data_IF_224629257939
#
_entry.id   IF_224629257939
#
_cell.length_a   1.000
_cell.length_b   1.000
_cell.length_c   1.000
_cell.angle_alpha   90.00
_cell.angle_beta   90.00
_cell.angle_gamma   90.00
#
_symmetry.space_group_name_H-M   'P 1'
#
loop_
_entity.id
_entity.type
_entity.pdbx_description
1 polymer ?
#
# COMPACT_ATOMS: atom_id res chain seq x y z
N UNK A 1 23.41 -0.35 -0.73
CA UNK A 1 21.73 -0.83 -0.78
C UNK A 1 21.43 -1.62 0.46
N UNK A 2 20.57 -0.77 1.16
CA UNK A 2 20.42 -1.11 2.52
C UNK A 2 18.74 -1.28 2.50
N UNK A 3 18.36 -2.83 2.77
CA UNK A 3 17.11 -3.50 2.79
C UNK A 3 16.26 -3.90 4.08
N UNK A 4 15.36 -3.26 4.56
CA UNK A 4 14.76 -2.74 5.94
C UNK A 4 14.02 -4.38 5.68
N UNK A 5 13.79 -5.22 7.13
CA UNK A 5 13.14 -6.13 7.14
C UNK A 5 11.34 -6.26 7.47
N UNK A 6 11.05 -6.55 7.23
CA UNK A 6 9.36 -5.77 7.58
C UNK A 6 8.96 -6.37 9.13
N UNK A 7 10.22 -6.94 9.37
CA UNK A 7 9.05 -7.30 10.94
C UNK A 7 10.60 -7.45 12.43
N UNK A 8 11.42 -6.86 11.81
CA UNK A 8 12.35 -6.13 12.91
C UNK A 8 12.66 -5.04 13.08
N UNK A 9 12.27 -4.13 12.46
CA UNK A 9 11.70 -2.63 12.37
C UNK A 9 11.25 -2.43 13.54
N UNK A 10 11.36 -2.21 15.40
CA UNK A 10 11.17 -1.06 16.08
C UNK A 10 10.94 -0.09 14.74
N UNK A 11 9.83 0.20 14.16
CA UNK A 11 8.79 0.96 13.23
C UNK A 11 9.22 1.98 13.39
N UNK A 12 10.50 3.05 13.59
CA UNK A 12 10.32 4.57 13.82
C UNK A 12 10.14 5.16 12.21
N UNK A 13 8.68 5.16 12.57
CA UNK A 13 7.88 5.69 11.45
C UNK A 13 8.44 7.39 11.22
N UNK A 14 9.78 8.18 11.72
CA UNK A 14 10.58 9.13 11.49
C UNK A 14 10.89 9.08 9.56
N UNK A 15 11.01 7.45 8.89
CA UNK A 15 11.14 7.26 8.10
C UNK A 15 10.12 7.34 6.95
N UNK A 16 10.08 8.03 5.83
CA UNK A 16 8.96 8.91 5.27
C UNK A 16 9.01 7.43 4.07
N UNK A 17 8.33 6.90 3.20
CA UNK A 17 7.96 6.03 1.96
C UNK A 17 7.59 6.72 0.55
N UNK A 18 8.52 7.68 0.57
CA UNK A 18 7.68 8.42 -1.45
C UNK A 18 7.18 7.49 -2.22
N UNK A 19 7.55 5.70 -2.20
CA UNK A 19 6.91 5.09 -3.27
C UNK A 19 6.72 3.59 -2.43
N UNK A 20 5.69 3.84 -1.98
CA UNK A 20 4.82 2.33 -1.62
C UNK A 20 4.10 1.70 -2.82
N UNK A 21 4.65 0.80 -3.36
CA UNK A 21 3.96 0.16 -4.24
C UNK A 21 4.12 -1.48 -4.47
N UNK A 22 3.56 -2.32 -5.10
CA UNK A 22 4.01 -3.76 -5.14
C UNK A 22 4.93 -4.17 -5.55
N UNK A 23 5.49 -3.27 -6.50
CA UNK A 23 7.06 -4.04 -7.14
C UNK A 23 7.92 -3.62 -6.53
N UNK A 24 7.70 -2.47 -4.95
CA UNK A 24 9.08 -2.08 -4.53
C UNK A 24 8.65 -3.49 -3.01
N UNK A 25 8.14 -4.17 -2.97
CA UNK A 25 7.89 -4.80 -1.79
C UNK A 25 8.93 -6.38 -2.49
N UNK A 26 10.29 -6.20 -1.93
CA UNK A 26 10.83 -7.84 -2.12
C UNK A 26 10.92 -9.14 -1.51
N UNK A 27 10.50 -9.93 -2.22
CA UNK A 27 10.50 -11.71 -1.30
C UNK A 27 12.22 -12.29 -1.47
N UNK A 28 12.45 -13.16 -0.64
CA UNK A 28 13.63 -14.30 -1.19
C UNK A 28 13.00 -15.52 -1.17
N UNK A 29 13.42 -16.43 -1.79
CA UNK A 29 13.55 -17.81 -1.11
C UNK A 29 13.92 -18.55 0.06
N UNK A 30 13.95 -17.66 1.19
CA UNK A 30 14.13 -17.80 2.66
C UNK A 30 12.74 -17.37 3.33
N UNK A 31 11.80 -16.74 2.30
CA UNK A 31 10.94 -16.35 3.16
C UNK A 31 10.96 -14.71 3.74
N UNK A 32 11.90 -13.94 3.34
CA UNK A 32 12.13 -12.66 3.66
C UNK A 32 11.34 -11.42 2.89
N UNK A 33 10.72 -10.89 3.48
CA UNK A 33 10.35 -9.97 3.16
C UNK A 33 11.08 -8.29 3.41
N UNK A 34 10.96 -7.79 2.52
CA UNK A 34 11.68 -6.35 2.82
C UNK A 34 11.37 -5.54 1.94
N UNK A 35 10.90 -4.03 2.26
CA UNK A 35 10.84 -2.68 1.34
C UNK A 35 11.94 -2.65 0.54
N UNK A 36 12.09 -2.28 -0.68
CA UNK A 36 13.27 -1.92 -1.23
C UNK A 36 13.00 -0.22 -2.07
N UNK A 37 14.05 0.42 -2.54
CA UNK A 37 13.62 1.65 -3.16
C UNK A 37 13.18 2.82 -2.09
N UNK A 38 14.20 2.94 -1.26
CA UNK A 38 14.19 4.07 -0.34
C UNK A 38 14.41 5.21 -0.82
N UNK A 39 13.82 6.19 -1.53
CA UNK A 39 14.21 7.08 -3.08
C UNK A 39 15.43 7.98 -1.99
N UNK A 40 16.86 7.93 -2.46
CA UNK A 40 17.59 9.45 -2.21
C UNK A 40 16.81 10.50 -2.61
N UNK A 41 16.42 11.17 -1.04
CA UNK A 41 15.55 12.49 -1.73
C UNK A 41 16.06 13.06 -2.38
N UNK A 42 15.99 13.05 -4.41
CA UNK A 42 15.91 14.44 -4.63
C UNK A 42 15.20 15.29 -4.12
N UNK A 43 15.27 16.42 -3.40
CA UNK A 43 14.86 17.61 -2.95
C UNK A 43 14.33 17.91 -3.92
N UNK A 44 12.40 18.40 -3.92
CA UNK A 44 11.58 18.49 -4.60
C UNK A 44 12.08 19.66 -5.98
N UNK A 45 12.64 19.52 -6.66
CA UNK A 45 12.81 21.14 -7.41
C UNK A 45 11.62 20.76 -8.27
N UNK A 46 10.99 21.62 -8.46
CA UNK A 46 9.46 22.02 -8.53
C UNK A 46 9.54 22.40 -10.55
N UNK A 47 10.00 20.59 -10.65
CA UNK A 47 9.77 20.24 -12.46
C UNK A 47 8.24 19.48 -11.95
N UNK A 48 7.14 20.78 -12.01
CA UNK A 48 5.78 19.61 -13.01
C UNK A 48 6.08 19.72 -14.39
N UNK A 49 6.06 18.18 -14.56
CA UNK A 49 5.88 17.88 -15.85
C UNK A 49 6.50 16.44 -16.48
N UNK A 50 7.77 15.33 -15.50
CA UNK A 50 7.96 14.52 -16.45
C UNK A 50 7.60 13.05 -15.44
N UNK A 51 7.25 12.77 -14.78
CA UNK A 51 6.88 11.65 -13.42
C UNK A 51 5.46 11.13 -13.37
N UNK A 52 4.81 11.20 -14.87
CA UNK A 52 2.78 11.32 -14.04
C UNK A 52 2.57 9.47 -14.19
N UNK A 53 2.95 9.14 -15.07
CA UNK A 53 1.91 7.52 -15.08
C UNK A 53 2.12 6.52 -14.31
N UNK A 54 2.81 6.05 -13.42
CA UNK A 54 3.03 5.09 -12.87
C UNK A 54 2.96 5.30 -11.10
N UNK A 55 3.48 6.10 -10.74
CA UNK A 55 3.76 6.33 -9.15
C UNK A 55 2.39 6.96 -8.16
N UNK A 56 1.51 7.61 -8.99
CA UNK A 56 0.59 8.56 -8.88
C UNK A 56 -1.07 8.16 -8.32
N UNK A 57 -0.80 6.42 -8.73
CA UNK A 57 -1.42 6.09 -8.44
C UNK A 57 -1.77 5.34 -6.87
N UNK A 58 -0.80 5.21 -6.41
CA UNK A 58 -0.70 4.84 -5.18
C UNK A 58 -1.15 6.48 -3.77
N UNK A 59 -1.01 7.20 -4.64
CA UNK A 59 -0.40 8.50 -3.85
C UNK A 59 -2.51 8.80 -3.16
N UNK A 60 -2.15 9.46 -2.04
CA UNK A 60 -2.70 9.98 -1.27
C UNK A 60 -3.57 10.97 -1.47
N UNK A 61 -4.98 11.03 -1.58
CA UNK A 61 -5.65 12.15 -1.74
C UNK A 61 -5.54 13.38 -1.58
N UNK A 62 -4.74 13.58 -0.50
CA UNK A 62 -4.13 14.91 0.06
C UNK A 62 -2.66 15.44 -0.73
N UNK A 63 -1.77 14.62 -1.01
CA UNK A 63 -0.98 14.54 -1.78
C UNK A 63 -1.23 15.20 -3.46
N UNK A 64 -2.12 15.10 -4.06
CA UNK A 64 -2.93 15.08 -5.18
C UNK A 64 -2.86 16.82 -5.17
N UNK A 65 -3.28 17.40 -4.03
CA UNK A 65 -3.29 18.79 -4.49
C UNK A 65 -1.88 19.76 -3.73
N UNK A 66 -0.57 18.77 -3.64
CA UNK A 66 0.60 19.57 -3.26
C UNK A 66 0.90 20.08 -1.83
N UNK A 67 -0.43 18.73 -1.23
CA UNK A 67 0.32 19.10 0.10
C UNK A 67 1.04 18.52 0.74
N UNK A 68 1.38 19.16 2.00
CA UNK A 68 3.06 18.18 2.38
C UNK A 68 3.16 16.88 2.52
N UNK A 69 4.24 15.93 2.68
CA UNK A 69 4.45 14.95 2.89
C UNK A 69 3.53 14.85 4.37
N UNK A 70 3.59 13.66 4.53
CA UNK A 70 2.57 13.30 6.10
C UNK A 70 3.35 11.89 6.18
N UNK A 71 3.11 11.12 7.13
CA UNK A 71 3.23 9.57 7.78
C UNK A 71 2.05 9.14 7.28
N UNK A 72 0.87 9.92 7.41
CA UNK A 72 -0.45 9.40 7.40
C UNK A 72 -0.62 9.27 5.72
N UNK A 73 0.29 9.84 4.48
CA UNK A 73 0.02 9.21 3.15
C UNK A 73 0.65 7.82 2.73
N UNK A 74 1.98 7.64 3.81
CA UNK A 74 2.26 6.28 3.78
C UNK A 74 1.34 4.99 4.08
N UNK A 75 0.38 5.22 5.20
CA UNK A 75 -0.47 4.13 4.89
C UNK A 75 -1.68 3.90 3.84
N UNK A 76 -1.51 5.13 3.52
CA UNK A 76 -2.59 4.97 2.20
C UNK A 76 -2.11 4.45 1.47
N UNK A 77 -0.77 4.54 0.98
CA UNK A 77 -0.21 3.85 -0.57
C UNK A 77 -0.62 2.26 0.10
N UNK A 78 0.34 2.22 1.40
CA UNK A 78 0.46 0.86 1.98
C UNK A 78 -0.70 -0.26 1.91
N UNK A 79 -2.16 0.62 2.24
CA UNK A 79 -3.56 0.23 1.63
C UNK A 79 -4.09 -0.06 0.31
N UNK A 80 -3.43 0.60 -0.35
CA UNK A 80 -3.49 0.19 -2.12
C UNK A 80 -3.11 -0.59 -2.69
N UNK A 81 -1.61 -0.87 -1.96
CA UNK A 81 -0.59 -2.51 -2.53
C UNK A 81 -1.00 -3.14 -1.65
N UNK A 82 -1.75 -3.23 -0.61
CA UNK A 82 -1.66 -4.82 0.08
C UNK A 82 -3.63 -5.00 -0.28
N UNK A 83 -3.86 -3.90 -0.83
CA UNK A 83 -5.50 -4.19 -1.16
C UNK A 83 -5.31 -4.78 -3.10
N UNK A 84 -4.37 -4.41 -3.94
CA UNK A 84 -4.15 -5.28 -5.01
C UNK A 84 -3.07 -6.41 -4.71
N UNK A 85 -2.56 -6.47 -3.86
CA UNK A 85 -1.99 -7.77 -4.23
C UNK A 85 -3.10 -8.82 -3.69
N UNK A 86 -4.02 -8.55 -2.96
CA UNK A 86 -5.20 -9.59 -2.47
C UNK A 86 -6.20 -9.75 -3.48
N UNK A 87 -6.08 -8.30 -4.34
CA UNK A 87 -7.13 -8.73 -5.63
C UNK A 87 -6.81 -8.74 -7.04
N UNK A 88 -5.31 -8.77 -7.10
CA UNK A 88 -4.87 -9.38 -8.20
C UNK A 88 -5.02 -8.64 -9.01
N UNK A 89 -5.64 -7.33 -8.72
CA UNK A 89 -5.93 -6.12 -10.15
C UNK A 89 -5.72 -4.49 -9.27
N UNK A 90 -5.21 -3.37 -9.31
CA UNK A 90 -5.44 -2.00 -9.10
C UNK A 90 -6.96 -1.45 -8.41
N UNK A 91 -6.71 -1.86 -7.07
CA UNK A 91 -8.41 -1.58 -6.14
C UNK A 91 -9.39 -0.40 -6.45
N UNK A 92 -8.61 0.90 -6.71
CA UNK A 92 -9.75 1.93 -6.65
C UNK A 92 -9.93 1.99 -8.14
N UNK A 93 -9.70 1.47 -9.14
CA UNK A 93 -10.09 1.89 -10.48
C UNK A 93 -11.57 1.04 -10.30
N UNK A 94 -12.78 1.93 -11.22
CA UNK A 94 -13.98 1.39 -11.32
C UNK A 94 -13.66 0.48 -12.82
N UNK A 95 -13.29 0.92 -13.80
CA UNK A 95 -12.85 -0.33 -14.97
C UNK A 95 -11.48 -0.07 -15.60
N UNK A 96 -11.73 -1.04 -15.97
CA UNK A 96 -10.39 -1.63 -16.41
C UNK A 96 -8.95 -0.65 -17.63
N UNK A 97 -9.91 0.30 -18.22
CA UNK A 97 -9.59 1.81 -18.70
C UNK A 97 -9.73 2.80 -18.52
N UNK A 98 -10.06 2.90 -17.19
CA UNK A 98 -9.75 4.70 -16.06
C UNK A 98 -8.64 5.07 -16.58
N UNK A 99 -8.75 6.15 -17.25
CA UNK A 99 -7.49 6.90 -17.13
C UNK A 99 -7.10 7.39 -15.63
N UNK A 100 -5.94 7.82 -15.69
CA UNK A 100 -5.66 8.65 -14.30
C UNK A 100 -5.97 9.71 -14.34
N UNK A 101 -6.46 10.62 -14.89
CA UNK A 101 -7.24 11.65 -14.48
C UNK A 101 -8.89 11.59 -13.62
N UNK A 102 -9.47 10.54 -14.45
CA UNK A 102 -10.92 10.08 -14.14
C UNK A 102 -10.55 9.25 -12.69
N UNK A 103 -9.51 8.66 -12.48
CA UNK A 103 -9.35 7.89 -11.47
C UNK A 103 -9.12 9.20 -10.15
N UNK A 104 -8.28 9.89 -10.18
CA UNK A 104 -7.61 11.19 -9.61
C UNK A 104 -9.21 12.34 -9.22
N UNK A 105 -10.69 12.18 -10.33
CA UNK A 105 -10.98 13.19 -10.04
C UNK A 105 -12.35 11.90 -9.00
N UNK A 106 -12.45 10.56 -9.30
CA UNK A 106 -13.16 9.66 -8.41
C UNK A 106 -12.75 10.05 -6.75
N UNK A 107 -11.57 9.67 -6.69
CA UNK A 107 -10.77 9.37 -5.35
C UNK A 107 -10.99 10.70 -4.72
N UNK A 108 -10.65 12.24 -5.48
CA UNK A 108 -10.99 13.72 -4.45
C UNK A 108 -12.42 13.63 -4.76
N UNK A 109 -13.26 13.64 -6.02
CA UNK A 109 -14.24 14.65 -6.02
C UNK A 109 -15.29 14.20 -6.26
N UNK A 110 -15.03 12.55 -6.38
CA UNK A 110 -16.27 11.44 -6.40
C UNK A 110 -16.60 11.23 -5.06
N UNK A 111 -18.03 10.39 -5.19
CA UNK A 111 -18.32 9.69 -4.05
C UNK A 111 -17.35 8.38 -3.66
N UNK A 112 -16.34 8.51 -2.36
CA UNK A 112 -15.45 7.77 -2.10
C UNK A 112 -16.01 6.61 -1.69
N UNK A 113 -17.08 6.69 -0.97
CA UNK A 113 -17.93 5.50 -0.25
C UNK A 113 -17.99 4.70 -1.03
N UNK A 114 -18.68 4.81 -2.34
CA UNK A 114 -18.82 3.54 -3.14
C UNK A 114 -17.41 2.82 -3.58
N UNK A 115 -16.50 3.49 -3.76
CA UNK A 115 -15.24 3.25 -3.78
C UNK A 115 -14.59 2.11 -3.24
N UNK A 116 -14.51 2.86 -1.48
CA UNK A 116 -14.51 1.95 -0.48
C UNK A 116 -15.43 0.65 -0.43
N UNK A 117 -16.55 0.78 -0.83
CA UNK A 117 -17.57 -0.25 -0.91
C UNK A 117 -17.54 -1.50 -1.85
N UNK A 118 -16.59 -0.68 -3.26
CA UNK A 118 -16.39 -1.75 -4.18
C UNK A 118 -14.96 -2.60 -3.65
N UNK A 119 -14.01 -1.73 -2.98
CA UNK A 119 -12.89 -2.56 -2.74
C UNK A 119 -13.13 -3.40 -1.63
N UNK A 120 -14.04 -3.16 -0.96
CA UNK A 120 -14.71 -4.29 0.54
C UNK A 120 -15.12 -5.17 0.09
N UNK A 121 -16.35 -5.12 -1.19
CA UNK A 121 -16.82 -6.36 -1.89
C UNK A 121 -15.96 -7.34 -2.67
N UNK A 122 -14.70 -6.54 -3.83
CA UNK A 122 -13.24 -7.35 -3.93
C UNK A 122 -13.04 -8.12 -2.85
N UNK A 123 -12.96 -7.71 -1.03
CA UNK A 123 -11.83 -8.24 -0.15
C UNK A 123 -12.68 -8.97 0.00
N UNK A 124 -14.50 -9.33 0.33
CA UNK A 124 -15.17 -10.18 1.25
C UNK A 124 -15.05 -11.56 1.47
N UNK A 125 -14.28 -12.05 1.21
CA UNK A 125 -13.83 -13.79 0.80
C UNK A 125 -12.25 -13.43 1.57
N UNK A 126 -11.93 -12.47 1.94
CA UNK A 126 -10.89 -12.44 3.23
C UNK A 126 -10.85 -12.58 4.47
N UNK A 127 -10.44 -12.73 5.12
CA UNK A 127 -10.87 -12.55 6.61
C UNK A 127 -11.44 -11.21 6.92
N UNK A 128 -12.54 -10.98 7.80
CA UNK A 128 -13.19 -9.89 8.36
C UNK A 128 -12.19 -8.94 9.07
N UNK A 129 -11.13 -9.29 9.81
CA UNK A 129 -10.07 -8.52 9.97
C UNK A 129 -9.21 -7.72 9.07
N UNK A 130 -8.61 -8.23 7.57
CA UNK A 130 -7.89 -8.26 6.51
C UNK A 130 -9.01 -6.91 6.00
N UNK A 131 -10.09 -7.37 5.87
CA UNK A 131 -11.29 -5.82 5.31
C UNK A 131 -10.86 -5.00 6.16
N UNK A 132 -11.15 -5.26 7.96
CA UNK A 132 -11.38 -4.06 8.49
C UNK A 132 -10.44 -3.26 8.69
N UNK A 133 -8.85 -3.82 8.11
CA UNK A 133 -7.15 -3.25 8.25
C UNK A 133 -7.45 -2.81 7.09
N UNK A 134 -7.61 -3.21 6.07
CA UNK A 134 -7.45 -2.62 4.54
C UNK A 134 -8.36 -1.15 4.05
N UNK A 135 -10.05 -0.84 4.79
CA UNK A 135 -10.92 -0.09 5.12
C UNK A 135 -10.00 1.07 6.49
N UNK A 136 -9.32 0.87 7.14
CA UNK A 136 -8.60 1.95 8.10
C UNK A 136 -7.27 2.44 7.30
N UNK A 137 -6.94 1.89 6.40
CA UNK A 137 -5.77 2.61 5.88
C UNK A 137 -6.74 3.56 4.32
N UNK A 138 -7.83 2.96 4.20
CA UNK A 138 -7.86 3.65 2.76
C UNK A 138 -9.25 4.77 2.94
N UNK A 139 -8.81 5.82 3.77
CA UNK A 139 -9.73 6.45 4.29
C UNK A 139 -9.06 8.08 3.69
N UNK A 140 -10.50 8.55 2.74
CA UNK A 140 -9.95 9.95 2.09
C UNK A 140 -9.23 11.31 2.76
N UNK A 141 -10.57 11.26 4.32
CA UNK A 141 -10.05 12.37 5.37
C UNK A 141 -8.83 11.49 6.20
N UNK A 142 -7.78 12.80 6.11
CA UNK A 142 -6.42 11.87 6.81
C UNK A 142 -6.78 11.70 8.62
N UNK A 143 -8.26 12.61 9.35
CA UNK A 143 -8.40 12.56 10.39
C UNK A 143 -9.00 10.95 10.69
N UNK A 144 -9.50 10.47 9.34
CA UNK A 144 -10.28 8.66 9.84
C UNK A 144 -9.02 7.62 9.29
N UNK A 145 -8.05 8.20 8.46
CA UNK A 145 -6.94 7.18 8.38
C UNK A 145 -6.37 7.18 10.06
N UNK A 146 -6.47 5.10 9.98
CA UNK A 146 -5.72 5.22 10.79
C UNK A 146 -4.09 5.36 10.80
N UNK A 147 -3.31 5.45 12.06
CA UNK A 147 -2.19 5.45 12.22
C UNK A 147 -1.48 4.44 12.01
N UNK A 148 -0.46 4.47 11.73
CA UNK A 148 0.42 3.28 11.84
C UNK A 148 0.56 2.23 13.02
N UNK A 149 0.87 3.19 14.21
CA UNK A 149 0.42 2.24 15.12
C UNK A 149 -0.59 1.49 15.66
N UNK A 150 -1.71 2.21 15.16
CA UNK A 150 -2.91 1.81 15.40
C UNK A 150 -2.99 1.01 14.46
N UNK A 151 -2.46 0.44 13.39
CA UNK A 151 -2.68 -0.53 12.71
C UNK A 151 -1.53 -1.61 12.79
N UNK A 152 -0.59 -1.57 13.47
CA UNK A 152 0.39 -2.85 13.98
C UNK A 152 -0.73 -2.87 15.41
N UNK A 153 -1.27 -2.75 16.28
CA UNK A 153 -2.35 -2.92 17.38
C UNK A 153 -3.49 -3.73 16.85
N UNK A 154 -3.64 -3.68 15.60
CA UNK A 154 -4.68 -4.05 15.13
C UNK A 154 -4.72 -5.76 15.17
N UNK A 155 -6.41 -6.36 15.47
CA UNK A 155 -6.40 -7.62 15.42
C UNK A 155 -6.20 -8.86 14.12
N UNK A 156 -6.01 -7.83 13.11
CA UNK A 156 -5.26 -8.60 12.14
C UNK A 156 -3.88 -8.76 12.31
N UNK A 157 -3.38 -7.50 12.68
CA UNK A 157 -1.58 -7.53 13.03
C UNK A 157 -1.55 -8.84 14.13
N UNK A 158 -2.11 -8.57 15.00
CA UNK A 158 -1.89 -9.38 16.47
C UNK A 158 -2.27 -11.21 15.97
N UNK A 159 -3.09 -11.21 15.21
CA UNK A 159 -3.08 -12.67 14.65
C UNK A 159 -2.33 -13.35 14.17
N UNK A 160 -1.84 -12.45 12.86
CA UNK A 160 -0.35 -13.05 12.09
C UNK A 160 0.82 -12.72 12.51
N UNK A 161 1.16 -12.00 13.37
CA UNK A 161 2.16 -12.21 14.22
C UNK A 161 2.94 -13.23 15.39
N UNK A 162 3.36 -13.43 15.18
CA UNK A 162 4.95 -13.37 14.14
C UNK A 162 4.67 -14.39 13.36
N UNK A 163 5.14 -13.55 11.92
CA UNK A 163 5.19 -14.53 10.90
C UNK A 163 5.70 -15.50 10.60
N UNK A 164 5.20 -16.61 10.39
CA UNK A 164 5.50 -18.12 9.92
C UNK A 164 6.36 -18.19 8.57
N UNK A 165 8.15 -17.54 8.65
CA UNK A 165 8.58 -17.39 7.17
C UNK A 165 8.95 -18.84 6.48
N UNK A 166 8.49 -19.77 7.53
CA UNK A 166 8.74 -21.15 7.00
C UNK A 166 7.69 -21.34 5.38
N UNK A 167 6.66 -21.07 6.34
CA UNK A 167 5.48 -21.32 5.45
C UNK A 167 5.60 -20.07 4.21
N UNK A 168 5.88 -18.91 4.64
CA UNK A 168 6.56 -17.76 3.23
C UNK A 168 7.16 -18.27 2.51
N UNK A 169 8.67 -18.84 2.56
CA UNK A 169 9.37 -19.65 1.89
C UNK A 169 9.36 -20.67 1.34
N UNK A 170 8.39 -21.30 1.63
CA UNK A 170 8.14 -22.76 1.20
C UNK A 170 7.23 -22.41 -0.22
N UNK A 171 6.25 -21.26 0.06
CA UNK A 171 5.12 -20.87 -0.95
C UNK A 171 6.14 -20.03 -2.14
N UNK A 172 6.82 -19.35 -1.86
CA UNK A 172 8.08 -18.40 -3.04
C UNK A 172 8.48 -19.42 -3.61
N UNK A 173 9.49 -20.44 -3.15
CA UNK A 173 10.02 -21.48 -3.84
C UNK A 173 9.09 -22.28 -4.89
N UNK A 174 7.88 -22.74 -4.35
CA UNK A 174 6.89 -23.22 -5.02
C UNK A 174 6.44 -22.32 -6.41
N UNK A 175 6.39 -21.09 -6.16
CA UNK A 175 6.03 -19.90 -7.28
C UNK A 175 7.35 -19.94 -7.75
N UNK A 176 8.67 -19.55 -7.35
CA UNK A 176 9.53 -19.44 -8.23
C UNK A 176 10.05 -20.73 -9.64
N UNK A 177 9.77 -22.25 -8.56
CA UNK A 177 9.95 -23.45 -9.22
C UNK A 177 8.94 -23.03 -10.35
N UNK A 178 7.07 -22.79 -10.48
CA UNK A 178 6.58 -22.77 -11.54
C UNK A 178 6.89 -21.94 -12.95
N UNK A 179 7.55 -20.56 -12.56
CA UNK A 179 7.91 -19.85 -13.41
C UNK A 179 8.88 -20.21 -14.47
N UNK A 180 9.85 -21.22 -14.12
CA UNK A 180 10.81 -21.50 -15.41
C UNK A 180 10.27 -22.57 -16.06
#
# INVERSE_FOLDING_TARGET
MSCIEVGKCNFVFSITFPDVKPSNFLVNSRGQVKLSDFGVSKQLDRSVAQSYVGTNAYMAPERIFGGEYRIHSDVWSYGVAIAEMAIGRFPLARTPNQTMDSLVQTIVLGNFEDVLASVYNELKDRSHDFCMFTNRCLQREIANRATAEELLSSAFMRQNLPIDVRSVALFVQEKISLGN
#
